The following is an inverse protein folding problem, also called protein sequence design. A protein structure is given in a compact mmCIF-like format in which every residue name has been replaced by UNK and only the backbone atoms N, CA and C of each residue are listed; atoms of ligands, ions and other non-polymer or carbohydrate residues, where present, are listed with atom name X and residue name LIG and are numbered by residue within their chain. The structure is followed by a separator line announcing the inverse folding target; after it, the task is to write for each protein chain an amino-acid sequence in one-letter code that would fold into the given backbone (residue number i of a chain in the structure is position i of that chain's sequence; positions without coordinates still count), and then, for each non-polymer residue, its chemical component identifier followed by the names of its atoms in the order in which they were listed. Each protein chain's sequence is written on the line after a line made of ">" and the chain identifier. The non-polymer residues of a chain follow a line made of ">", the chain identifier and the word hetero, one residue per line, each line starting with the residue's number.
data_IF_589830849624
#
_entry.id   IF_589830849624
#
_cell.length_a   1.000
_cell.length_b   1.000
_cell.length_c   1.000
_cell.angle_alpha   90.00
_cell.angle_beta   90.00
_cell.angle_gamma   90.00
#
_symmetry.space_group_name_H-M   'P 1'
#
loop_
_entity.id
_entity.type
_entity.pdbx_description
1 polymer ?
#
# COMPACT_ATOMS: atom_id res chain seq x y z
N UNK A 1 20.22 -46.38 -51.34
CA UNK A 1 18.75 -45.81 -50.79
C UNK A 1 18.98 -45.09 -49.55
N UNK A 2 18.52 -44.38 -48.94
CA UNK A 2 18.34 -43.51 -47.93
C UNK A 2 17.14 -43.63 -47.36
N UNK A 3 17.56 -44.14 -45.84
CA UNK A 3 16.11 -44.26 -44.74
C UNK A 3 16.49 -43.22 -43.62
N UNK A 4 15.75 -42.32 -43.52
CA UNK A 4 16.08 -40.93 -42.35
C UNK A 4 15.94 -41.65 -40.82
N UNK A 5 16.79 -41.77 -39.87
CA UNK A 5 15.84 -41.48 -38.50
C UNK A 5 14.73 -40.66 -38.21
N UNK A 6 13.64 -41.11 -37.71
CA UNK A 6 12.79 -39.98 -37.31
C UNK A 6 12.90 -40.07 -36.13
N UNK A 7 12.88 -38.87 -35.35
CA UNK A 7 13.19 -38.35 -34.02
C UNK A 7 11.23 -39.13 -33.09
N UNK A 8 11.70 -39.66 -32.37
CA UNK A 8 10.27 -40.51 -31.74
C UNK A 8 10.47 -39.81 -30.67
N UNK A 9 9.28 -38.06 -30.87
CA UNK A 9 8.57 -37.32 -29.94
C UNK A 9 8.51 -38.33 -28.69
N UNK A 10 9.09 -38.08 -27.88
CA UNK A 10 8.51 -38.27 -26.20
C UNK A 10 7.66 -37.02 -25.85
N UNK A 11 6.33 -37.69 -25.94
CA UNK A 11 5.53 -37.44 -25.43
C UNK A 11 4.95 -37.20 -23.98
N UNK A 12 6.00 -36.89 -23.18
CA UNK A 12 6.08 -36.94 -21.50
C UNK A 12 3.56 -37.04 -21.71
N UNK A 13 3.53 -38.04 -20.71
CA UNK A 13 2.13 -38.10 -20.62
C UNK A 13 1.47 -37.03 -20.07
N UNK A 14 0.79 -35.52 -20.27
CA UNK A 14 0.39 -34.64 -19.52
C UNK A 14 -0.24 -35.26 -18.26
N UNK A 15 0.33 -35.03 -16.99
CA UNK A 15 -0.19 -35.04 -15.75
C UNK A 15 -1.52 -33.92 -15.55
N UNK A 16 -2.62 -35.18 -15.47
CA UNK A 16 -4.64 -34.54 -15.50
C UNK A 16 -3.99 -33.89 -14.79
N UNK A 17 -3.98 -32.26 -14.82
CA UNK A 17 -4.56 -31.35 -13.67
C UNK A 17 -4.99 -32.16 -12.61
N UNK A 18 -4.39 -31.47 -11.65
CA UNK A 18 -5.12 -32.42 -10.37
C UNK A 18 -5.97 -31.63 -9.60
N UNK A 19 -7.48 -32.52 -9.51
CA UNK A 19 -8.47 -32.25 -9.88
C UNK A 19 -8.71 -31.20 -9.00
N UNK A 20 -10.13 -30.81 -9.32
CA UNK A 20 -10.26 -29.27 -8.05
C UNK A 20 -10.83 -29.50 -6.91
N UNK A 21 -10.43 -30.59 -6.37
CA UNK A 21 -10.79 -31.27 -4.87
C UNK A 21 -9.93 -29.74 -4.13
N UNK A 22 -11.30 -29.20 -4.00
CA UNK A 22 -11.65 -27.87 -2.68
C UNK A 22 -10.30 -27.85 -2.19
N UNK A 23 -9.40 -26.52 -2.29
CA UNK A 23 -8.24 -26.29 -1.60
C UNK A 23 -8.34 -26.22 -0.68
N UNK A 24 -8.14 -27.51 0.40
CA UNK A 24 -8.19 -27.65 1.59
C UNK A 24 -7.00 -27.24 2.51
N UNK A 25 -6.76 -26.26 2.66
CA UNK A 25 -5.22 -25.42 3.24
C UNK A 25 -5.14 -26.39 4.19
N UNK A 26 -3.81 -26.75 3.96
CA UNK A 26 -3.28 -27.70 5.66
C UNK A 26 -3.25 -26.16 6.43
N UNK A 27 -4.48 -27.25 7.42
CA UNK A 27 -4.85 -26.68 8.84
C UNK A 27 -3.68 -25.72 9.64
N UNK A 28 -2.38 -26.01 9.33
CA UNK A 28 -0.94 -25.59 9.58
C UNK A 28 -0.82 -24.26 9.18
N UNK A 29 -1.63 -24.32 7.68
CA UNK A 29 -0.70 -22.68 6.82
C UNK A 29 -1.72 -21.84 7.15
N UNK A 30 -3.32 -22.35 7.57
CA UNK A 30 -4.58 -21.15 7.91
C UNK A 30 -3.82 -21.17 9.33
N UNK A 31 -3.64 -21.70 9.68
CA UNK A 31 -3.02 -20.96 11.68
C UNK A 31 -1.80 -20.38 11.48
N UNK A 32 -1.14 -20.42 10.98
CA UNK A 32 0.04 -19.68 10.31
C UNK A 32 0.05 -18.18 9.36
N UNK A 33 -1.28 -18.37 8.69
CA UNK A 33 -1.89 -16.44 8.56
C UNK A 33 -2.56 -16.26 8.92
N UNK A 34 -3.73 -17.03 10.30
CA UNK A 34 -3.95 -16.30 11.22
C UNK A 34 -3.37 -15.41 12.10
N UNK A 35 -2.40 -16.33 12.80
CA UNK A 35 -1.10 -15.73 13.53
C UNK A 35 -0.45 -14.38 13.06
N UNK A 36 -0.16 -14.24 11.77
CA UNK A 36 0.12 -13.36 11.34
C UNK A 36 -0.64 -12.23 11.42
N UNK A 37 -1.41 -12.18 10.47
CA UNK A 37 -2.97 -11.15 10.40
C UNK A 37 -3.20 -10.53 12.49
N UNK A 38 -3.18 -11.44 13.05
CA UNK A 38 -3.65 -11.45 14.27
C UNK A 38 -2.31 -10.55 15.02
N UNK A 39 -1.01 -10.69 14.65
CA UNK A 39 0.05 -10.08 15.30
C UNK A 39 0.28 -8.64 14.60
N UNK A 40 -0.11 -8.43 13.52
CA UNK A 40 -0.14 -7.18 12.44
C UNK A 40 -1.31 -6.35 13.27
N UNK A 41 -2.67 -7.33 13.52
CA UNK A 41 -3.60 -6.05 14.37
C UNK A 41 -3.35 -6.07 15.67
N UNK A 42 -2.67 -7.12 16.11
CA UNK A 42 -1.96 -6.31 17.34
C UNK A 42 -1.20 -5.27 18.21
N UNK A 43 0.16 -5.26 17.40
CA UNK A 43 1.26 -4.20 16.99
C UNK A 43 0.32 -2.87 16.15
N UNK A 44 -0.31 -3.13 15.87
CA UNK A 44 -1.62 -1.77 15.32
C UNK A 44 -1.80 -1.30 16.58
N UNK A 45 -2.86 -2.26 17.39
CA UNK A 45 -3.75 -1.59 18.82
C UNK A 45 -2.42 -0.92 19.92
N UNK A 46 -1.98 -1.56 19.84
CA UNK A 46 -0.60 -1.28 21.00
C UNK A 46 0.01 -0.05 20.40
N UNK A 47 0.07 0.86 19.10
CA UNK A 47 0.58 2.19 18.96
C UNK A 47 -0.73 2.88 18.92
N UNK A 48 -2.37 2.63 18.62
CA UNK A 48 -3.03 3.06 18.22
C UNK A 48 -3.90 3.84 19.53
N UNK A 49 -4.03 2.85 20.55
CA UNK A 49 -4.52 2.98 21.95
C UNK A 49 -3.87 4.05 22.74
N UNK A 50 -2.77 4.04 22.90
CA UNK A 50 -2.04 5.31 23.22
C UNK A 50 -2.32 6.38 22.76
N UNK A 51 -2.53 6.61 21.42
CA UNK A 51 -2.79 7.67 20.82
C UNK A 51 -4.24 8.22 21.08
N UNK A 52 -4.89 7.33 20.67
CA UNK A 52 -6.42 7.73 21.00
C UNK A 52 -6.58 7.94 22.57
N UNK A 53 -6.43 7.30 23.59
CA UNK A 53 -6.47 8.01 24.71
C UNK A 53 -6.01 9.23 25.03
N UNK A 54 -4.49 9.52 24.16
CA UNK A 54 -4.06 10.80 23.97
C UNK A 54 -4.99 12.05 23.72
N UNK A 55 -5.01 11.79 22.75
CA UNK A 55 -6.69 12.60 21.86
C UNK A 55 -7.68 12.65 22.93
N UNK A 56 -8.86 11.75 23.30
CA UNK A 56 -9.31 11.97 24.40
C UNK A 56 -8.89 12.77 25.60
N UNK A 57 -8.19 12.51 25.76
CA UNK A 57 -7.81 13.76 26.65
C UNK A 57 -7.30 15.15 26.54
N UNK A 58 -6.84 15.42 25.21
CA UNK A 58 -6.72 16.72 24.52
C UNK A 58 -8.03 17.18 24.40
N UNK A 59 -8.94 16.24 23.93
CA UNK A 59 -10.46 16.73 23.68
C UNK A 59 -10.91 17.33 25.15
N UNK A 60 -10.65 16.35 25.85
CA UNK A 60 -11.23 16.75 27.00
C UNK A 60 -10.84 17.71 27.37
N UNK A 61 -9.88 18.51 27.47
CA UNK A 61 -9.07 19.72 28.09
C UNK A 61 -9.53 20.95 27.04
N UNK A 62 -9.50 20.20 25.66
CA UNK A 62 -9.77 21.63 25.12
C UNK A 62 -11.16 21.92 24.28
N UNK A 63 -12.09 20.77 24.38
CA UNK A 63 -13.28 20.60 23.09
C UNK A 63 -14.63 21.08 24.47
N UNK A 64 -15.33 22.32 24.20
CA UNK A 64 -16.20 22.08 25.18
C UNK A 64 -17.25 21.06 24.84
N UNK A 65 -17.68 21.31 23.92
CA UNK A 65 -18.45 20.02 23.24
C UNK A 65 -18.37 18.46 23.84
N UNK A 66 -17.27 18.36 23.98
CA UNK A 66 -16.63 16.55 24.54
C UNK A 66 -16.39 16.62 26.04
N UNK A 67 -16.32 17.63 26.40
CA UNK A 67 -16.59 18.13 27.78
C UNK A 67 -17.99 17.18 28.36
N UNK A 68 -18.80 17.98 27.70
CA UNK A 68 -20.82 17.55 28.46
C UNK A 68 -21.21 16.49 27.92
N UNK A 69 -20.35 15.59 26.62
CA UNK A 69 -20.72 14.01 26.50
C UNK A 69 -20.35 13.36 28.08
N UNK A 70 -21.59 12.88 27.63
CA UNK A 70 -21.31 11.48 29.22
C UNK A 70 -20.15 10.73 29.20
N UNK A 71 -20.21 10.08 30.03
CA UNK A 71 -18.97 9.12 30.24
C UNK A 71 -18.93 7.99 29.38
N UNK A 72 -20.01 7.21 29.24
CA UNK A 72 -19.98 6.22 28.11
C UNK A 72 -19.60 6.71 26.49
N UNK A 73 -20.08 7.89 26.37
CA UNK A 73 -19.47 8.10 24.61
C UNK A 73 -18.44 8.16 24.91
N UNK A 74 -17.84 9.48 26.01
CA UNK A 74 -16.46 9.54 25.58
C UNK A 74 -15.45 8.02 25.74
N UNK A 75 -16.02 6.84 26.26
CA UNK A 75 -15.38 5.64 26.03
C UNK A 75 -15.40 5.48 24.91
N UNK A 76 -16.45 5.70 24.16
CA UNK A 76 -17.14 4.57 23.03
C UNK A 76 -16.14 5.45 21.97
N UNK A 77 -16.06 6.90 21.88
CA UNK A 77 -15.11 7.25 20.65
C UNK A 77 -13.78 6.85 21.03
N UNK A 78 -12.72 7.35 22.31
CA UNK A 78 -11.93 6.25 22.19
C UNK A 78 -11.57 5.10 22.18
N UNK A 79 -12.52 4.38 22.39
CA UNK A 79 -12.38 2.63 21.34
C UNK A 79 -12.63 2.74 20.51
N UNK A 80 -13.44 3.61 19.50
CA UNK A 80 -13.19 2.89 18.03
C UNK A 80 -11.81 3.53 16.97
N UNK A 81 -11.41 4.19 17.85
CA UNK A 81 -10.25 4.76 17.22
C UNK A 81 -9.15 3.94 16.94
N UNK A 82 -8.67 3.02 18.19
CA UNK A 82 -8.03 1.62 17.98
C UNK A 82 -8.94 0.58 17.22
N UNK A 83 -9.60 0.16 17.20
CA UNK A 83 -11.02 -0.62 16.53
C UNK A 83 -11.24 -0.50 15.32
N UNK A 84 -10.35 0.76 14.55
CA UNK A 84 -10.41 1.31 13.18
C UNK A 84 -9.43 0.51 12.46
N UNK A 85 -8.06 1.20 13.58
CA UNK A 85 -7.13 0.64 13.11
C UNK A 85 -6.98 -0.66 12.92
N UNK A 86 -7.18 -1.40 13.88
CA UNK A 86 -7.22 -2.93 13.96
C UNK A 86 -7.74 -3.73 12.53
N UNK A 87 -9.22 -3.19 12.43
CA UNK A 87 -9.53 -3.33 11.36
C UNK A 87 -9.05 -3.36 9.84
N UNK A 88 -8.79 -1.79 10.02
CA UNK A 88 -8.06 -1.74 8.76
C UNK A 88 -6.41 -2.52 8.69
N UNK A 89 -6.08 -2.35 9.31
CA UNK A 89 -4.39 -3.15 9.11
C UNK A 89 -4.64 -4.98 8.96
N UNK A 90 -5.41 -5.48 10.27
CA UNK A 90 -6.10 -7.09 9.60
C UNK A 90 -6.28 -7.15 8.23
N UNK A 91 -7.70 -6.17 7.81
CA UNK A 91 -7.97 -6.47 6.62
C UNK A 91 -6.97 -6.05 5.35
N UNK A 92 -5.99 -5.06 5.50
CA UNK A 92 -4.94 -5.25 4.37
C UNK A 92 -3.63 -6.48 4.62
N UNK A 93 -3.57 -6.85 5.62
CA UNK A 93 -3.06 -7.94 5.83
C UNK A 93 -2.86 -9.36 5.17
N UNK A 94 -4.58 -9.45 5.71
CA UNK A 94 -5.16 -10.54 4.69
C UNK A 94 -5.30 -10.38 3.30
N UNK A 95 -5.59 -9.27 3.01
CA UNK A 95 -5.41 -9.46 1.57
C UNK A 95 -4.12 -9.49 1.07
N UNK A 96 -2.82 -9.12 1.82
CA UNK A 96 -1.38 -9.24 1.35
C UNK A 96 -1.45 -10.83 1.30
N UNK A 97 -1.88 -11.71 2.23
CA UNK A 97 -1.95 -13.14 2.67
C UNK A 97 -2.60 -13.87 1.48
N UNK A 98 -3.85 -13.10 0.51
CA UNK A 98 -5.17 -13.95 -0.15
C UNK A 98 -3.83 -13.55 -1.78
N UNK A 99 -3.03 -12.49 -1.56
CA UNK A 99 -2.76 -12.06 -2.82
C UNK A 99 -1.19 -13.13 -3.41
N UNK A 100 -0.53 -13.30 -2.22
CA UNK A 100 0.67 -14.26 -1.66
C UNK A 100 0.16 -15.21 -2.64
N UNK A 101 -1.02 -15.64 -1.56
CA UNK A 101 -1.05 -17.10 -2.66
C UNK A 101 -1.51 -16.95 -3.81
N UNK A 102 -2.64 -16.29 -3.96
CA UNK A 102 -3.03 -16.26 -5.89
C UNK A 102 -1.85 -15.99 -6.61
N UNK A 103 -0.59 -15.62 -6.44
CA UNK A 103 0.72 -15.33 -6.92
C UNK A 103 1.25 -17.23 -7.55
N UNK A 104 0.95 -18.01 -6.66
CA UNK A 104 1.74 -19.48 -6.17
C UNK A 104 0.52 -20.32 -7.38
N UNK A 105 -0.54 -20.02 -7.61
CA UNK A 105 -1.33 -20.95 -8.65
C UNK A 105 -1.58 -20.18 -9.82
N UNK A 106 -0.99 -18.98 -9.77
CA UNK A 106 -1.57 -18.17 -11.26
C UNK A 106 -0.02 -18.97 -12.13
N UNK A 107 -0.97 -19.41 -13.52
CA UNK A 107 0.17 -19.67 -14.57
C UNK A 107 0.85 -18.79 -15.65
N UNK A 108 0.36 -17.57 -14.93
CA UNK A 108 0.47 -16.16 -15.68
C UNK A 108 2.07 -16.19 -14.71
N UNK A 109 3.01 -15.76 -15.41
CA UNK A 109 4.41 -16.05 -15.21
C UNK A 109 4.64 -15.27 -13.64
N UNK A 110 5.39 -15.61 -12.50
CA UNK A 110 6.49 -15.17 -12.08
C UNK A 110 6.80 -14.12 -12.49
N UNK A 111 7.41 -13.87 -14.31
CA UNK A 111 8.03 -12.91 -14.64
C UNK A 111 7.12 -11.87 -14.54
N UNK A 112 5.91 -11.86 -14.89
CA UNK A 112 4.65 -11.10 -15.12
C UNK A 112 4.76 -9.98 -14.42
N UNK A 113 4.66 -10.26 -12.75
CA UNK A 113 4.22 -10.03 -11.96
C UNK A 113 5.58 -9.98 -10.50
N UNK A 114 6.67 -10.53 -11.45
CA UNK A 114 8.14 -9.71 -10.65
C UNK A 114 8.20 -8.47 -10.51
N UNK A 115 7.36 -7.64 -9.05
CA UNK A 115 8.06 -6.51 -8.56
C UNK A 115 9.25 -6.84 -8.69
N UNK A 116 11.07 -6.34 -9.19
CA UNK A 116 11.75 -7.54 -9.35
C UNK A 116 12.44 -7.46 -7.92
N UNK A 117 12.64 -8.42 -7.89
CA UNK A 117 12.85 -9.39 -6.09
C UNK A 117 13.66 -8.69 -5.76
N UNK A 118 13.00 -7.82 -4.58
CA UNK A 118 14.45 -6.85 -4.08
C UNK A 118 15.92 -6.67 -3.92
N UNK A 119 16.78 -6.74 -4.87
CA UNK A 119 17.67 -6.69 -5.25
C UNK A 119 18.08 -5.68 -3.88
N UNK A 120 19.70 -6.74 -2.98
CA UNK A 120 20.07 -5.92 -2.29
C UNK A 120 20.58 -4.74 -2.96
N UNK A 121 20.55 -3.53 -3.32
CA UNK A 121 20.54 -2.25 -3.62
C UNK A 121 20.45 -1.60 -2.53
N UNK A 122 21.76 -0.74 -2.09
CA UNK A 122 21.81 0.48 -1.17
C UNK A 122 20.68 1.18 -2.02
N UNK A 123 19.37 0.99 -1.17
CA UNK A 123 18.20 1.77 -1.95
C UNK A 123 18.57 3.59 -1.48
N UNK A 124 18.64 3.93 -2.89
CA UNK A 124 18.88 5.96 -2.29
C UNK A 124 17.97 5.92 -1.15
N UNK A 125 18.27 7.21 -0.73
CA UNK A 125 16.95 7.87 -0.09
C UNK A 125 16.23 8.51 -1.09
N UNK A 126 16.62 9.08 -2.18
CA UNK A 126 15.46 9.61 -3.16
C UNK A 126 14.48 8.12 -3.63
N UNK A 127 15.22 6.90 -4.39
CA UNK A 127 14.16 5.88 -4.67
C UNK A 127 13.30 5.25 -3.69
N UNK A 128 14.31 5.56 -2.16
CA UNK A 128 12.43 5.08 -1.11
C UNK A 128 11.22 6.04 -1.37
N UNK A 129 11.68 7.51 -1.27
CA UNK A 129 10.92 8.68 -1.37
C UNK A 129 9.81 8.52 -2.54
N UNK A 130 10.76 8.49 -3.42
CA UNK A 130 9.47 7.86 -4.82
C UNK A 130 8.59 6.68 -4.58
N UNK A 131 8.87 5.64 -4.39
CA UNK A 131 7.85 4.65 -3.92
C UNK A 131 7.34 4.84 -2.50
N UNK A 132 7.52 5.21 -1.63
CA UNK A 132 6.61 5.81 -0.49
C UNK A 132 5.86 7.10 -0.62
N UNK A 133 5.87 7.85 -1.88
CA UNK A 133 5.69 9.20 -1.74
C UNK A 133 4.24 9.52 -1.53
N UNK A 134 3.45 9.03 -1.92
CA UNK A 134 1.97 9.11 -1.13
C UNK A 134 1.58 8.91 0.41
N UNK A 135 2.48 8.03 0.81
CA UNK A 135 2.34 7.64 2.47
C UNK A 135 2.93 8.74 2.90
N UNK A 136 4.36 9.26 2.60
CA UNK A 136 5.58 10.00 3.02
C UNK A 136 4.34 11.71 2.91
N UNK A 137 3.63 12.09 1.93
CA UNK A 137 2.76 13.09 2.00
C UNK A 137 2.01 13.07 3.19
N UNK A 138 1.25 12.10 2.99
CA UNK A 138 0.19 11.80 3.98
C UNK A 138 0.65 11.99 5.62
N UNK A 139 1.63 11.77 6.13
CA UNK A 139 2.13 11.19 7.09
C UNK A 139 2.60 12.58 6.80
N UNK A 140 3.61 13.30 6.78
CA UNK A 140 3.96 14.76 6.92
C UNK A 140 2.81 16.23 7.12
N UNK A 141 1.70 15.82 6.12
CA UNK A 141 0.55 16.30 5.87
C UNK A 141 -0.27 16.38 7.49
N UNK A 142 -0.29 15.33 8.05
CA UNK A 142 -0.97 14.93 8.83
C UNK A 142 -0.09 15.35 10.16
N UNK A 143 1.25 15.01 10.45
CA UNK A 143 2.32 15.78 10.71
C UNK A 143 2.40 17.04 11.03
N UNK A 144 2.41 17.92 10.46
CA UNK A 144 2.91 19.45 9.92
C UNK A 144 1.31 20.21 10.53
N UNK A 145 0.25 19.51 10.33
CA UNK A 145 -1.79 19.89 10.63
C UNK A 145 -1.38 19.63 12.29
N UNK A 146 -1.03 18.64 12.95
CA UNK A 146 -0.58 18.26 14.13
C UNK A 146 0.27 19.19 14.98
N UNK A 147 1.37 19.57 14.71
CA UNK A 147 2.60 20.56 15.09
C UNK A 147 1.87 21.98 14.98
N UNK A 148 1.25 22.40 13.87
CA UNK A 148 0.60 23.78 13.65
C UNK A 148 -1.08 23.75 14.97
N UNK A 149 -1.69 23.02 14.95
CA UNK A 149 -2.36 22.75 16.25
C UNK A 149 -1.97 22.71 17.67
N UNK A 150 -1.16 22.05 17.93
CA UNK A 150 -0.41 22.24 19.00
C UNK A 150 0.30 23.39 19.53
N UNK A 151 0.89 23.99 18.60
CA UNK A 151 1.37 25.62 18.48
C UNK A 151 0.50 26.27 18.98
N UNK A 152 -0.43 26.14 17.92
CA UNK A 152 -1.91 27.15 18.19
C UNK A 152 -2.50 27.09 19.49
N UNK A 153 -2.57 26.04 19.83
CA UNK A 153 -3.43 25.95 21.12
C UNK A 153 -2.62 26.28 22.07
N UNK A 154 -1.06 26.68 22.79
CA UNK A 154 -0.52 27.19 23.65
C UNK A 154 -1.13 29.30 23.22
N UNK A 155 -1.48 29.27 22.46
CA UNK A 155 -1.73 30.85 21.83
C UNK A 155 -2.93 31.38 22.57
N UNK A 156 -2.89 32.32 23.56
CA UNK A 156 -4.65 32.92 23.61
C UNK A 156 -5.14 34.29 23.36
N UNK A 157 -4.03 34.64 22.30
CA UNK A 157 -4.38 36.32 21.58
C UNK A 157 -5.63 35.90 20.21
N UNK A 158 -5.75 34.61 19.55
CA UNK A 158 -6.64 34.16 18.44
C UNK A 158 -7.52 33.50 18.97
N UNK A 159 -8.74 33.38 18.23
CA UNK A 159 -9.94 32.59 18.41
C UNK A 159 -9.84 31.55 18.28
N UNK A 160 -10.55 30.68 18.14
CA UNK A 160 -10.76 28.77 18.23
C UNK A 160 -10.77 28.41 16.56
N UNK A 161 -11.97 29.77 15.96
CA UNK A 161 -12.31 29.32 14.31
C UNK A 161 -10.42 29.46 13.73
N UNK A 162 -9.90 30.84 13.98
CA UNK A 162 -8.57 31.16 13.22
C UNK A 162 -7.65 30.10 13.14
N UNK A 163 -7.44 29.68 15.01
CA UNK A 163 -6.52 28.61 15.00
C UNK A 163 -7.01 27.53 13.74
N UNK A 164 -8.00 26.97 13.67
CA UNK A 164 -8.31 25.91 12.61
C UNK A 164 -7.78 26.38 11.43
N UNK A 165 -8.30 27.36 10.62
CA UNK A 165 -8.12 28.35 9.27
C UNK A 165 -6.31 28.08 9.43
N UNK A 166 -5.93 28.78 10.23
CA UNK A 166 -4.46 28.57 9.77
C UNK A 166 -3.42 27.21 9.86
N UNK A 167 -4.18 26.03 11.04
CA UNK A 167 -3.31 25.18 10.58
C UNK A 167 -3.73 24.05 9.41
N UNK A 168 -4.92 24.33 8.77
CA UNK A 168 -5.13 23.80 7.68
C UNK A 168 -4.83 24.55 6.80
N UNK A 169 -4.32 25.47 6.98
CA UNK A 169 -3.89 26.63 5.65
C UNK A 169 -2.11 25.53 5.62
N UNK A 170 -2.07 25.66 7.05
CA UNK A 170 -0.10 25.49 6.70
C UNK A 170 -0.14 24.16 6.16
N UNK A 171 -1.23 23.52 6.83
CA UNK A 171 -1.02 21.97 6.42
C UNK A 171 -1.23 21.52 4.78
N UNK A 172 -2.07 22.32 4.26
CA UNK A 172 -2.50 22.85 3.04
C UNK A 172 -0.37 23.00 2.10
N UNK A 173 -0.68 24.23 2.67
CA UNK A 173 0.98 24.60 2.02
C UNK A 173 2.14 23.65 1.81
N UNK A 174 2.44 22.81 2.78
CA UNK A 174 3.33 21.95 2.95
C UNK A 174 2.64 20.90 2.16
N UNK A 175 1.45 20.45 1.87
CA UNK A 175 1.45 19.03 1.31
C UNK A 175 1.59 19.74 -0.65
N UNK A 176 1.17 20.91 -0.69
CA UNK A 176 1.55 21.50 -2.48
C UNK A 176 2.95 21.53 -2.34
N UNK A 177 3.18 22.28 -1.46
CA UNK A 177 5.45 21.99 -1.55
C UNK A 177 5.31 20.53 -1.51
N UNK A 178 5.15 19.79 -0.88
CA UNK A 178 5.96 18.47 -0.84
C UNK A 178 5.51 17.89 -2.08
N UNK A 179 4.18 17.86 -2.94
CA UNK A 179 4.26 17.34 -4.52
C UNK A 179 4.92 18.21 -5.30
N UNK A 180 4.93 19.62 -5.26
CA UNK A 180 5.99 20.08 -6.03
C UNK A 180 7.61 19.65 -5.59
N UNK A 181 7.94 19.35 -4.98
CA UNK A 181 9.39 18.61 -4.35
C UNK A 181 9.60 17.27 -4.80
N UNK A 182 8.27 16.59 -5.19
CA UNK A 182 8.37 15.16 -5.33
C UNK A 182 8.16 15.16 -7.12
N UNK A 183 7.72 16.21 -7.80
CA UNK A 183 7.62 16.46 -9.01
C UNK A 183 8.82 17.03 -9.68
N UNK A 184 9.33 18.00 -8.92
CA UNK A 184 11.07 18.75 -9.32
C UNK A 184 11.70 17.73 -9.30
N UNK A 185 11.76 17.03 -8.27
CA UNK A 185 12.85 15.72 -8.16
C UNK A 185 12.79 14.25 -9.43
N UNK A 186 10.98 14.24 -9.52
CA UNK A 186 11.62 13.63 -10.86
C UNK A 186 11.48 13.97 -12.39
N UNK A 187 11.35 15.44 -12.66
CA UNK A 187 11.73 16.13 -13.57
C UNK A 187 13.36 15.92 -13.40
N UNK A 188 14.13 16.44 -12.63
CA UNK A 188 15.68 16.27 -12.20
C UNK A 188 16.05 14.87 -12.46
N UNK A 189 15.27 13.84 -12.58
CA UNK A 189 15.55 12.35 -12.35
C UNK A 189 15.60 11.80 -13.80
N UNK A 190 15.33 12.63 -15.17
CA UNK A 190 14.37 11.66 -15.90
C UNK A 190 15.30 11.37 -17.49
N UNK A 191 16.27 10.54 -16.64
CA UNK A 191 17.34 9.50 -17.49
C UNK A 191 17.17 8.41 -16.93
N UNK A 192 17.14 7.95 -15.86
CA UNK A 192 17.16 6.40 -15.13
C UNK A 192 16.00 5.73 -14.61
N UNK A 193 14.80 7.29 -14.39
CA UNK A 193 14.22 5.97 -13.21
C UNK A 193 12.41 5.78 -14.24
N UNK A 194 12.51 6.68 -15.36
CA UNK A 194 11.88 6.32 -16.54
C UNK A 194 11.39 4.65 -16.62
N UNK A 195 12.59 4.46 -16.87
CA UNK A 195 12.54 2.72 -17.54
C UNK A 195 12.08 1.56 -16.75
N UNK A 196 12.12 1.86 -15.32
CA UNK A 196 11.48 0.97 -14.47
C UNK A 196 9.98 1.36 -14.01
N UNK A 197 9.19 2.87 -14.54
CA UNK A 197 8.20 3.01 -13.55
C UNK A 197 7.11 2.22 -14.59
N UNK A 198 7.28 1.84 -15.90
CA UNK A 198 6.01 1.52 -16.17
C UNK A 198 6.12 0.26 -17.34
N UNK A 199 6.61 -1.23 -17.19
CA UNK A 199 7.05 -2.00 -17.62
C UNK A 199 5.69 -2.75 -18.59
N UNK A 200 4.37 -2.30 -18.06
CA UNK A 200 3.38 -2.50 -18.42
C UNK A 200 2.85 -2.25 -19.67
N UNK A 201 2.97 -0.57 -19.49
CA UNK A 201 2.32 0.41 -20.79
C UNK A 201 3.25 0.01 -22.18
N UNK A 202 4.96 -0.34 -21.96
CA UNK A 202 5.56 -0.48 -22.93
C UNK A 202 5.06 -1.68 -23.80
N UNK A 203 4.25 -3.06 -22.95
CA UNK A 203 3.71 -4.06 -23.11
C UNK A 203 2.60 -4.27 -24.12
N UNK A 204 1.55 -3.43 -23.21
CA UNK A 204 0.36 -3.49 -24.27
C UNK A 204 0.10 -2.39 -25.65
N UNK A 205 1.08 -1.32 -25.64
CA UNK A 205 1.65 -1.23 -26.62
C UNK A 205 2.39 -1.77 -27.93
N UNK A 206 3.35 -2.38 -27.62
CA UNK A 206 4.50 -3.34 -28.10
C UNK A 206 3.52 -4.84 -28.69
N UNK A 207 2.68 -4.94 -27.95
CA UNK A 207 2.23 -6.47 -27.51
C UNK A 207 0.85 -6.22 -28.57
N UNK A 208 0.53 -5.15 -29.04
CA UNK A 208 -0.65 -4.77 -29.41
C UNK A 208 0.16 -5.00 -31.46
N UNK A 209 0.80 -4.12 -31.46
CA UNK A 209 1.86 -4.08 -32.54
C UNK A 209 2.19 -5.24 -33.18
N UNK A 210 2.53 -6.17 -32.24
CA UNK A 210 3.18 -7.68 -32.46
C UNK A 210 2.22 -8.82 -32.92
N UNK A 211 0.55 -8.48 -32.78
CA UNK A 211 -0.10 -9.49 -33.15
C UNK A 211 -0.93 -8.77 -34.41
N UNK A 212 -0.29 -7.44 -35.09
CA UNK A 212 -1.20 -6.63 -35.94
C UNK A 212 -0.08 -7.42 -37.23
N UNK A 213 0.86 -7.26 -36.61
CA UNK A 213 2.18 -8.06 -37.90
C UNK A 213 2.35 -9.38 -38.36
N UNK A 214 1.77 -10.43 -37.11
CA UNK A 214 1.28 -11.58 -37.16
C UNK A 214 -0.13 -12.08 -38.01
N UNK A 215 -1.04 -11.38 -38.19
CA UNK A 215 -2.31 -11.18 -38.64
C UNK A 215 -1.97 -10.66 -40.49
N UNK A 216 -1.01 -9.84 -40.39
CA UNK A 216 -0.35 -9.30 -41.99
C UNK A 216 0.11 -10.15 -42.84
N UNK A 217 1.12 -11.30 -41.96
CA UNK A 217 1.70 -12.22 -41.97
C UNK A 217 1.09 -13.63 -42.45
N UNK A 218 -0.19 -13.54 -41.84
CA UNK A 218 -1.17 -14.95 -42.21
C UNK A 218 -2.09 -15.16 -43.50
N UNK A 219 -2.13 -13.55 -44.30
CA UNK A 219 -3.20 -13.10 -45.05
C UNK A 219 -2.39 -13.17 -46.10
N UNK A 220 -1.21 -12.63 -46.34
CA UNK A 220 0.11 -13.00 -47.87
C UNK A 220 0.05 -14.03 -47.65
#
# INVERSE_FOLDING_TARGET
>A
MADTPTPSSSSSPSQPPKPLLVARFSQEEKDARHSKVLWAGAKSVAVAAPLGVAASLLAQRNIAFYRRLSMPFKTFIALMIPTAVFFTVTDRAAMHADREHAMQFSVTRQADMRVPAAVPHTETPAEFVFRNRYTIIGWGWASTLGAALLYNARRTDITRSMKIINSRMTAQTFALVGIGAIAALASSASSDLSTGLDPHFERVVNGGRARERASEKTIA
#
